data_IF_830883391000
#
_entry.id   IF_830883391000
#
_cell.length_a   1.000
_cell.length_b   1.000
_cell.length_c   1.000
_cell.angle_alpha   90.00
_cell.angle_beta   90.00
_cell.angle_gamma   90.00
#
_symmetry.space_group_name_H-M   'P 1'
#
loop_
_entity.id
_entity.type
_entity.pdbx_description
1 polymer ?
#
# COMPACT_ATOMS: atom_id res chain seq x y z
N UNK A 1 -21.25 18.95 7.92
CA UNK A 1 -20.83 17.91 8.18
C UNK A 1 -19.81 17.07 7.64
N UNK A 2 -18.77 17.14 8.78
CA UNK A 2 -17.42 16.15 8.49
C UNK A 2 -17.77 14.85 7.33
N UNK A 3 -17.42 15.16 6.38
CA UNK A 3 -17.37 13.47 5.76
C UNK A 3 -16.26 12.48 6.26
N UNK A 4 -16.82 11.35 6.85
CA UNK A 4 -16.61 10.35 7.32
C UNK A 4 -15.96 9.56 6.36
N UNK A 5 -14.82 8.79 6.52
CA UNK A 5 -14.37 8.11 6.19
C UNK A 5 -14.55 6.53 6.54
N UNK A 6 -15.23 5.71 6.13
CA UNK A 6 -15.67 4.19 6.94
C UNK A 6 -15.01 3.13 5.87
N UNK A 7 -14.69 2.05 6.15
CA UNK A 7 -14.22 0.47 5.85
C UNK A 7 -14.85 -0.27 6.25
N UNK A 8 -14.94 -1.08 5.43
CA UNK A 8 -15.46 -2.84 6.08
C UNK A 8 -14.02 -3.89 6.99
N UNK A 9 -14.25 -3.93 8.19
CA UNK A 9 -13.45 -4.82 8.41
C UNK A 9 -13.61 -6.63 8.36
N UNK A 10 -12.80 -7.10 6.95
CA UNK A 10 -12.92 -8.14 6.74
C UNK A 10 -12.90 -9.06 7.58
N UNK A 11 -12.52 -9.50 8.86
CA UNK A 11 -12.57 -10.83 9.89
C UNK A 11 -14.05 -10.59 10.09
N UNK A 12 -14.71 -9.52 10.88
CA UNK A 12 -15.98 -9.08 11.08
C UNK A 12 -17.14 -9.09 10.68
N UNK A 13 -16.56 -8.71 9.23
CA UNK A 13 -17.68 -7.65 8.29
C UNK A 13 -18.28 -6.42 8.60
N UNK A 14 -17.72 -5.74 9.88
CA UNK A 14 -18.26 -4.52 10.55
C UNK A 14 -17.92 -2.99 9.81
N UNK A 15 -18.78 -2.25 9.83
CA UNK A 15 -18.57 -0.76 9.26
C UNK A 15 -17.38 -0.41 10.21
N UNK A 16 -16.58 0.31 9.95
CA UNK A 16 -15.40 1.43 11.00
C UNK A 16 -15.45 2.75 10.20
N UNK A 17 -15.38 3.60 11.55
CA UNK A 17 -15.09 4.90 10.90
C UNK A 17 -13.10 5.02 10.72
N UNK A 18 -12.56 5.06 9.95
CA UNK A 18 -10.98 5.46 9.80
C UNK A 18 -11.05 6.87 10.71
N UNK A 19 -10.03 6.53 11.90
CA UNK A 19 -9.04 8.03 11.97
C UNK A 19 -7.96 8.79 11.67
N UNK A 20 -8.33 9.38 10.82
CA UNK A 20 -7.66 10.25 10.05
C UNK A 20 -6.54 10.87 10.38
N UNK A 21 -5.44 10.63 10.34
CA UNK A 21 -4.42 11.38 10.99
C UNK A 21 -3.84 12.80 10.29
N UNK A 22 -3.98 14.09 10.67
CA UNK A 22 -3.27 15.29 10.04
C UNK A 22 -4.28 15.56 9.22
N UNK A 23 -5.47 15.13 8.82
CA UNK A 23 -7.02 15.24 7.68
C UNK A 23 -6.61 17.14 7.76
N UNK A 24 -7.04 18.19 8.57
CA UNK A 24 -7.22 19.15 8.64
C UNK A 24 -6.41 20.02 7.60
N UNK A 25 -4.84 19.54 8.09
CA UNK A 25 -3.53 20.25 7.21
C UNK A 25 -4.17 19.46 6.14
N UNK A 26 -3.99 18.45 5.68
CA UNK A 26 -4.03 17.58 4.24
C UNK A 26 -4.65 18.35 3.64
N UNK A 27 -6.31 18.84 4.12
CA UNK A 27 -7.68 19.37 3.25
C UNK A 27 -6.78 21.19 3.43
N UNK A 28 -6.50 21.14 3.74
CA UNK A 28 -5.49 22.79 3.70
C UNK A 28 -4.85 22.91 2.56
N UNK A 29 -3.69 22.02 2.78
CA UNK A 29 -2.58 21.93 2.10
C UNK A 29 -3.16 21.47 0.14
N UNK A 30 -4.36 20.72 -0.19
CA UNK A 30 -4.79 20.27 -1.36
C UNK A 30 -5.93 21.27 -1.85
N UNK A 31 -6.80 21.84 -1.06
CA UNK A 31 -8.31 22.83 -1.52
C UNK A 31 -7.04 24.44 -1.54
N UNK A 32 -6.63 24.73 -0.44
CA UNK A 32 -6.33 26.19 -0.13
C UNK A 32 -5.31 26.60 -0.76
N UNK A 33 -3.96 25.65 -0.66
CA UNK A 33 -2.72 26.12 -0.97
C UNK A 33 -2.07 25.67 -2.30
N UNK A 34 -2.55 24.77 -2.06
CA UNK A 34 -2.68 23.78 -4.25
C UNK A 34 -3.13 25.11 -5.06
N UNK A 35 -4.25 25.50 -4.67
CA UNK A 35 -4.91 26.28 -5.65
C UNK A 35 -4.41 28.19 -5.66
N UNK A 36 -4.52 28.60 -4.27
CA UNK A 36 -3.77 30.01 -4.40
C UNK A 36 -2.21 29.80 -4.17
N UNK A 37 -1.78 28.86 -3.76
CA UNK A 37 0.25 29.03 -3.85
C UNK A 37 0.54 27.61 -4.37
N UNK A 38 0.66 27.04 -5.89
CA UNK A 38 1.02 26.18 -6.00
C UNK A 38 2.83 25.62 -5.87
N UNK A 39 3.20 27.03 -6.05
CA UNK A 39 4.96 26.95 -6.14
C UNK A 39 5.09 26.21 -4.27
N UNK A 40 4.28 27.06 -3.67
CA UNK A 40 4.25 26.64 -1.67
C UNK A 40 3.71 25.03 -2.01
N UNK A 41 2.92 24.92 -2.58
CA UNK A 41 2.45 23.16 -2.79
C UNK A 41 3.30 21.93 -3.27
N UNK A 42 4.03 22.87 -4.25
CA UNK A 42 5.27 21.75 -4.70
C UNK A 42 6.48 21.94 -4.04
N UNK A 43 6.67 22.84 -3.07
CA UNK A 43 7.78 22.88 -2.12
C UNK A 43 7.66 21.28 -1.11
N UNK A 44 6.12 21.80 -0.64
CA UNK A 44 5.49 20.52 0.46
C UNK A 44 5.58 19.08 -0.28
N UNK A 45 5.45 19.08 -0.95
CA UNK A 45 5.32 17.88 -2.15
C UNK A 45 6.26 17.46 -2.84
N UNK A 46 7.78 18.07 -2.24
CA UNK A 46 8.74 17.94 -2.78
C UNK A 46 9.73 16.45 -1.96
N UNK A 47 10.80 16.12 -2.12
CA UNK A 47 11.61 14.72 -1.70
C UNK A 47 11.90 15.81 -0.76
N UNK A 48 12.73 17.44 -0.66
CA UNK A 48 13.60 17.78 0.63
C UNK A 48 12.70 17.84 1.88
N UNK A 49 11.30 18.64 1.60
CA UNK A 49 10.65 18.92 2.56
C UNK A 49 9.93 17.76 3.27
N UNK A 50 9.10 17.05 2.54
CA UNK A 50 9.10 15.54 2.91
C UNK A 50 9.65 14.70 3.60
N UNK A 51 11.42 14.95 3.95
CA UNK A 51 12.68 14.06 4.55
C UNK A 51 12.42 15.01 6.09
N UNK A 52 12.47 16.36 5.33
CA UNK A 52 12.32 17.50 6.86
C UNK A 52 11.55 17.05 7.79
N UNK A 53 9.91 17.14 7.53
CA UNK A 53 9.10 16.66 7.92
C UNK A 53 9.27 15.37 8.29
N UNK A 54 9.97 14.35 8.06
CA UNK A 54 9.78 12.72 8.17
C UNK A 54 10.72 13.14 9.43
N UNK A 55 11.91 13.47 9.78
CA UNK A 55 13.15 13.47 10.59
C UNK A 55 12.39 14.46 11.16
N UNK A 56 11.75 15.37 11.42
CA UNK A 56 10.65 15.76 12.79
C UNK A 56 9.96 15.61 13.33
N UNK A 57 8.83 14.76 12.48
CA UNK A 57 7.84 14.09 13.36
C UNK A 57 8.63 12.46 13.97
N UNK A 58 9.41 11.95 13.02
CA UNK A 58 9.48 10.34 13.37
C UNK A 58 10.97 10.10 13.60
N UNK A 59 12.03 11.02 14.03
CA UNK A 59 13.40 10.84 14.23
C UNK A 59 13.61 11.43 15.93
N UNK A 60 12.77 12.24 16.33
CA UNK A 60 13.32 13.13 17.56
C UNK A 60 12.65 11.87 18.60
N UNK A 61 13.31 11.64 19.45
CA UNK A 61 13.26 11.07 20.54
C UNK A 61 11.78 11.56 21.51
N UNK A 62 10.70 10.48 21.51
CA UNK A 62 9.78 11.00 22.13
C UNK A 62 9.86 10.91 23.88
N UNK A 63 9.48 12.45 23.92
CA UNK A 63 9.72 13.03 24.94
C UNK A 63 9.64 11.89 26.21
N UNK A 64 10.99 11.90 27.08
CA UNK A 64 11.55 11.11 27.46
C UNK A 64 10.53 10.96 29.23
N UNK A 65 9.77 10.03 29.35
CA UNK A 65 8.63 9.61 30.53
C UNK A 65 8.19 8.38 30.48
N UNK A 66 7.87 7.26 31.16
CA UNK A 66 7.94 6.19 31.32
C UNK A 66 6.29 5.92 30.53
N UNK A 67 5.34 7.06 30.20
CA UNK A 67 4.26 7.04 29.28
C UNK A 67 4.32 7.72 27.81
N UNK A 68 5.05 8.64 27.40
CA UNK A 68 5.20 8.96 26.18
C UNK A 68 5.39 7.40 25.05
N UNK A 69 6.13 6.92 25.32
CA UNK A 69 6.31 5.51 24.04
C UNK A 69 4.74 5.00 24.47
N UNK A 70 4.34 4.35 25.46
CA UNK A 70 3.05 3.57 25.74
C UNK A 70 2.12 4.35 24.77
N UNK A 71 1.94 5.33 25.28
CA UNK A 71 0.76 6.63 25.05
C UNK A 71 0.90 6.60 22.92
N UNK A 72 2.19 7.10 22.90
CA UNK A 72 2.02 6.49 21.02
C UNK A 72 1.81 5.45 20.56
N UNK A 73 2.31 4.35 21.03
CA UNK A 73 2.08 3.17 20.43
C UNK A 73 0.45 2.61 20.77
N UNK A 74 -0.47 3.43 22.33
CA UNK A 74 -1.03 2.55 22.01
C UNK A 74 -2.33 3.54 20.97
N UNK A 75 -2.27 4.85 21.05
CA UNK A 75 -2.44 5.55 19.88
C UNK A 75 -2.27 5.03 18.64
N UNK A 76 -1.09 4.78 18.12
CA UNK A 76 -1.08 3.63 16.92
C UNK A 76 -2.04 2.35 16.70
N UNK A 77 -2.19 2.00 18.13
CA UNK A 77 -2.98 0.35 17.80
C UNK A 77 -1.79 -0.73 17.88
N UNK A 78 -0.46 -0.27 18.19
CA UNK A 78 0.21 -1.47 18.36
C UNK A 78 0.17 -2.49 19.06
N UNK A 79 -0.28 -3.68 19.06
CA UNK A 79 0.12 -4.43 19.96
C UNK A 79 1.43 -5.07 19.99
N UNK A 80 1.99 -4.82 21.14
CA UNK A 80 3.35 -5.21 21.57
C UNK A 80 3.97 -7.01 21.71
N UNK A 81 2.74 -7.53 21.74
CA UNK A 81 2.69 -8.79 21.67
C UNK A 81 3.30 -9.91 20.52
N UNK A 82 2.61 -9.06 19.27
CA UNK A 82 3.09 -9.02 17.87
C UNK A 82 4.52 -9.07 17.60
N UNK A 83 5.08 -7.65 18.61
CA UNK A 83 6.34 -7.28 17.85
C UNK A 83 7.47 -8.48 18.41
N UNK A 84 8.83 -8.16 17.48
CA UNK A 84 9.73 -9.17 18.18
C UNK A 84 10.47 -8.59 19.10
N UNK A 85 10.76 -7.24 18.65
CA UNK A 85 11.80 -6.18 19.55
C UNK A 85 10.88 -6.11 20.97
N UNK A 86 11.44 -5.86 22.53
CA UNK A 86 10.71 -5.49 23.50
C UNK A 86 10.50 -4.14 23.51
N UNK A 87 9.77 -3.85 24.13
CA UNK A 87 8.79 -2.53 24.21
C UNK A 87 10.04 -1.17 24.69
N UNK A 88 10.72 -1.74 25.10
CA UNK A 88 12.16 -0.26 25.23
C UNK A 88 12.83 -0.22 24.29
N UNK A 89 12.56 -0.68 23.21
CA UNK A 89 12.80 -0.77 21.66
C UNK A 89 12.53 0.21 21.09
N UNK A 90 11.43 0.80 21.21
CA UNK A 90 10.73 1.28 20.39
C UNK A 90 10.52 3.02 21.12
N UNK A 91 11.84 3.64 21.43
CA UNK A 91 12.08 5.07 21.49
C UNK A 91 11.66 6.24 21.14
N UNK A 92 11.68 5.60 19.67
CA UNK A 92 11.19 6.82 18.20
C UNK A 92 9.78 6.41 17.47
N UNK A 93 9.49 7.53 17.03
CA UNK A 93 8.52 6.82 15.82
C UNK A 93 8.50 6.41 14.91
N UNK A 94 9.93 6.22 14.43
CA UNK A 94 10.42 5.09 13.16
C UNK A 94 10.48 3.98 13.89
N UNK A 95 11.67 3.56 14.90
CA UNK A 95 10.95 2.35 15.45
C UNK A 95 9.63 2.02 15.71
N UNK A 96 8.71 2.22 15.98
CA UNK A 96 7.75 2.02 15.77
C UNK A 96 6.69 1.28 14.68
N UNK A 97 7.19 2.47 13.83
CA UNK A 97 6.76 2.25 11.99
C UNK A 97 7.48 1.03 11.87
N UNK A 98 9.07 0.40 11.64
CA UNK A 98 10.33 -0.08 11.07
C UNK A 98 10.03 -1.31 12.13
N UNK A 99 9.01 -1.83 12.88
CA UNK A 99 8.80 -2.73 14.29
C UNK A 99 8.62 -4.22 12.90
N UNK A 100 9.43 -5.33 13.59
CA UNK A 100 9.20 -6.03 12.94
C UNK A 100 8.44 -7.33 14.14
N UNK A 101 7.37 -8.06 13.32
CA UNK A 101 6.13 -8.51 14.03
C UNK A 101 6.69 -10.54 14.05
N UNK A 102 6.22 -10.96 14.47
CA UNK A 102 5.69 -12.32 14.66
C UNK A 102 4.82 -12.79 13.46
N UNK A 103 5.00 -12.30 11.91
CA UNK A 103 4.21 -12.78 11.19
C UNK A 103 3.55 -13.58 10.70
N UNK A 104 4.64 -14.61 11.31
CA UNK A 104 3.92 -16.22 10.43
C UNK A 104 2.84 -16.93 11.92
N UNK A 105 3.31 -16.11 12.80
CA UNK A 105 1.91 -16.82 13.53
C UNK A 105 0.85 -15.81 13.84
N UNK A 106 1.16 -14.57 13.36
CA UNK A 106 0.24 -13.33 13.60
C UNK A 106 -0.79 -13.19 12.46
N UNK A 107 -0.14 -13.61 11.08
CA UNK A 107 -0.41 -13.30 9.89
C UNK A 107 -0.25 -14.68 8.92
N UNK A 108 -0.84 -15.81 9.88
CA UNK A 108 -1.44 -17.09 9.07
C UNK A 108 -1.35 -17.16 7.36
N UNK A 109 -0.82 -17.52 6.73
CA UNK A 109 -0.96 -17.78 5.40
C UNK A 109 -1.32 -18.83 4.89
N UNK A 110 -2.72 -18.82 4.00
CA UNK A 110 -3.03 -20.08 3.58
C UNK A 110 -2.22 -21.04 3.17
N UNK A 111 -2.13 -22.46 2.81
CA UNK A 111 -1.78 -23.40 2.26
C UNK A 111 -2.23 -23.36 0.70
N UNK A 112 -2.58 -22.62 -0.10
CA UNK A 112 -3.18 -22.57 -1.76
C UNK A 112 -1.93 -22.21 -2.27
N UNK A 113 -1.13 -23.08 -2.95
CA UNK A 113 0.05 -22.61 -4.07
C UNK A 113 -0.86 -21.21 -5.21
N UNK A 114 -1.95 -21.63 -5.15
CA UNK A 114 -2.27 -21.00 -6.44
C UNK A 114 -3.18 -19.33 -5.94
N UNK A 115 -2.93 -19.16 -4.74
CA UNK A 115 -4.07 -17.61 -3.95
C UNK A 115 -2.68 -16.99 -4.42
N UNK A 116 -3.32 -15.38 -4.33
CA UNK A 116 -2.44 -13.95 -4.21
C UNK A 116 -3.03 -13.82 -3.54
N UNK A 117 -1.98 -12.96 -2.26
CA UNK A 117 -1.85 -13.04 -0.27
C UNK A 117 -1.93 -11.22 -0.94
N UNK A 118 -2.51 -10.73 0.23
CA UNK A 118 -2.19 -9.57 0.68
C UNK A 118 -0.62 -8.90 0.92
N UNK A 119 -0.25 -7.81 0.51
CA UNK A 119 0.92 -7.57 0.67
C UNK A 119 1.45 -6.73 2.01
N UNK A 120 0.13 -6.11 2.53
CA UNK A 120 0.68 -5.70 3.50
C UNK A 120 -0.65 -5.71 4.82
N UNK A 121 -0.86 -5.66 5.96
CA UNK A 121 -2.04 -4.89 6.65
C UNK A 121 -2.19 -3.63 6.02
N UNK A 122 -3.31 -3.63 5.39
CA UNK A 122 -3.88 -2.28 4.99
C UNK A 122 -5.52 -2.26 4.32
N UNK A 123 -5.41 -1.19 3.91
CA UNK A 123 -7.35 -1.17 2.88
C UNK A 123 -7.11 -1.48 1.43
N UNK A 124 -8.07 -2.20 1.31
CA UNK A 124 -7.77 -2.89 -0.16
C UNK A 124 -8.98 -2.05 -1.14
N UNK A 125 -8.52 -1.77 -2.30
CA UNK A 125 -9.66 -2.00 -3.22
C UNK A 125 -9.00 -2.54 -4.64
N UNK A 126 -10.06 -3.33 -4.90
CA UNK A 126 -9.77 -4.09 -6.59
C UNK A 126 -10.69 -3.26 -7.53
N UNK A 127 -9.71 -3.59 -8.70
CA UNK A 127 -10.62 -3.48 -10.15
C UNK A 127 -10.10 -3.58 -11.55
N UNK A 128 -10.41 -3.48 -12.34
CA UNK A 128 -9.94 -3.63 -13.74
C UNK A 128 -9.98 -3.00 -14.82
N UNK A 129 -9.22 -3.03 -15.12
CA UNK A 129 -8.97 -2.30 -16.64
C UNK A 129 -9.65 -2.70 -17.55
N UNK A 130 -10.62 -3.67 -18.20
CA UNK A 130 -11.77 -4.11 -19.10
C UNK A 130 -13.01 -3.17 -18.65
N UNK A 131 -13.31 -3.43 -17.40
CA UNK A 131 -14.62 -2.61 -17.46
C UNK A 131 -14.40 -1.67 -17.53
N UNK A 132 -15.67 -0.44 -18.37
CA UNK A 132 -15.73 0.86 -18.33
C UNK A 132 -15.60 1.19 -17.00
N UNK A 133 -16.77 0.90 -16.14
CA UNK A 133 -17.07 1.16 -15.14
C UNK A 133 -16.07 1.08 -13.88
N UNK A 134 -14.78 0.75 -14.05
CA UNK A 134 -13.33 0.88 -13.69
C UNK A 134 -12.37 1.37 -14.33
N UNK A 135 -12.41 2.15 -15.45
CA UNK A 135 -11.35 2.62 -16.36
C UNK A 135 -11.26 4.09 -15.19
N UNK A 136 -12.65 4.57 -15.14
CA UNK A 136 -12.40 5.71 -14.03
C UNK A 136 -11.85 5.64 -13.03
N UNK A 137 -11.82 4.33 -12.03
CA UNK A 137 -11.19 4.25 -11.14
C UNK A 137 -9.39 4.35 -11.34
N UNK A 138 -9.11 3.83 -12.29
CA UNK A 138 -7.56 3.76 -13.35
C UNK A 138 -7.36 5.02 -13.13
N UNK A 139 -8.05 6.20 -13.76
CA UNK A 139 -7.57 7.52 -14.23
C UNK A 139 -7.73 8.75 -13.35
N UNK A 140 -8.63 7.91 -11.75
CA UNK A 140 -8.68 8.93 -10.65
C UNK A 140 -6.94 8.50 -9.79
N UNK A 141 -6.83 7.36 -9.41
CA UNK A 141 -5.41 6.67 -8.59
C UNK A 141 -4.41 6.93 -9.63
N UNK A 142 -4.42 6.43 -10.73
CA UNK A 142 -3.37 6.54 -11.65
C UNK A 142 -3.26 6.06 -13.58
N UNK A 143 -2.34 7.28 -13.55
CA UNK A 143 -2.71 6.60 -15.49
C UNK A 143 -1.55 5.36 -15.60
N UNK A 144 -2.15 4.81 -16.41
CA UNK A 144 -1.72 3.66 -16.50
C UNK A 144 -0.51 3.41 -17.37
N UNK A 145 0.12 4.07 -18.39
CA UNK A 145 1.08 4.02 -18.75
C UNK A 145 2.59 4.56 -17.86
N UNK A 146 1.87 5.97 -17.26
CA UNK A 146 2.26 6.93 -16.78
C UNK A 146 2.90 5.80 -15.45
N UNK A 147 2.04 4.77 -14.49
CA UNK A 147 2.43 4.50 -13.58
C UNK A 147 3.17 3.22 -13.83
N UNK A 148 3.23 2.51 -14.53
CA UNK A 148 4.24 1.81 -14.64
C UNK A 148 5.38 2.02 -16.01
N UNK A 149 5.24 3.36 -16.53
CA UNK A 149 6.87 3.89 -16.71
C UNK A 149 6.09 4.21 -18.55
N UNK A 150 6.40 5.02 -19.24
CA UNK A 150 5.68 5.10 -20.61
C UNK A 150 6.95 4.92 -21.83
N UNK A 151 8.01 4.48 -21.46
CA UNK A 151 9.20 3.66 -21.73
C UNK A 151 9.25 2.68 -21.96
N UNK A 152 8.41 1.79 -20.83
CA UNK A 152 8.45 0.21 -20.44
C UNK A 152 7.44 -0.22 -21.31
N UNK A 153 7.36 -0.44 -22.76
CA UNK A 153 6.69 -1.13 -23.77
C UNK A 153 5.97 -2.59 -23.70
N UNK A 154 6.99 -3.26 -23.24
CA UNK A 154 6.45 -4.64 -22.58
C UNK A 154 5.27 -4.78 -21.84
N UNK A 155 6.33 -4.10 -20.87
CA UNK A 155 5.02 -4.31 -19.51
C UNK A 155 3.59 -3.54 -19.80
N UNK A 156 3.47 -2.39 -20.73
CA UNK A 156 2.66 -2.06 -20.44
C UNK A 156 1.42 -2.90 -21.69
N UNK A 157 1.94 -3.89 -22.63
CA UNK A 157 1.33 -4.62 -23.40
C UNK A 157 0.65 -6.00 -22.36
N UNK A 158 2.28 -6.21 -21.50
CA UNK A 158 1.60 -7.47 -21.11
C UNK A 158 0.51 -7.00 -19.87
N UNK A 159 0.09 -6.31 -19.30
CA UNK A 159 -0.80 -6.10 -18.39
C UNK A 159 -1.69 -4.70 -19.13
N UNK A 160 -1.91 -4.79 -20.02
CA UNK A 160 -3.66 -4.27 -20.70
C UNK A 160 -4.65 -5.11 -20.68
N UNK A 161 -5.88 -4.55 -20.41
CA UNK A 161 -6.70 -4.91 -20.09
C UNK A 161 -6.99 -5.97 -18.72
N UNK A 162 -5.71 -6.08 -18.28
CA UNK A 162 -5.65 -6.52 -16.94
C UNK A 162 -6.53 -6.37 -15.67
N UNK A 163 -6.31 -6.77 -14.25
CA UNK A 163 -6.50 -6.66 -13.24
C UNK A 163 -5.99 -5.93 -12.29
N UNK A 164 -6.29 -5.15 -11.21
CA UNK A 164 -5.55 -4.48 -10.20
C UNK A 164 -5.76 -4.70 -8.68
N UNK A 165 -5.30 -4.39 -7.78
CA UNK A 165 -5.90 -4.20 -6.39
C UNK A 165 -4.83 -3.18 -6.14
N UNK A 166 -5.15 -1.80 -5.03
CA UNK A 166 -4.48 -0.98 -4.69
C UNK A 166 -4.79 -1.21 -3.01
N UNK A 167 -3.60 -0.96 -2.40
CA UNK A 167 -3.57 -2.05 -0.99
C UNK A 167 -2.98 -0.35 -0.17
N UNK A 168 -3.78 0.07 0.79
CA UNK A 168 -3.48 1.92 1.65
C UNK A 168 -2.94 1.35 2.79
N UNK A 169 -1.80 1.77 3.33
CA UNK A 169 -1.29 1.56 4.73
C UNK A 169 -1.71 2.73 5.38
N UNK A 170 -2.04 2.56 6.19
CA UNK A 170 -2.62 3.81 7.23
C UNK A 170 -1.60 3.81 7.89
N UNK A 171 -1.02 4.98 9.03
CA UNK A 171 -0.01 4.82 9.74
C UNK A 171 0.34 3.88 10.85
N UNK A 172 -1.11 3.77 11.40
CA UNK A 172 -0.84 2.65 12.47
C UNK A 172 -0.66 1.59 11.95
N UNK A 173 -0.22 0.93 10.36
CA UNK A 173 -0.25 -0.65 10.52
C UNK A 173 1.15 -1.40 10.63
N UNK A 174 1.41 -2.03 10.26
CA UNK A 174 2.86 -2.82 10.12
C UNK A 174 3.37 -2.27 8.49
N UNK A 175 4.70 -1.91 8.56
CA UNK A 175 4.71 -1.08 7.23
C UNK A 175 6.45 -2.10 6.70
N UNK A 176 5.96 -3.23 6.97
CA UNK A 176 6.92 -4.44 6.07
C UNK A 176 6.00 -4.52 4.56
N UNK A 177 6.35 -4.60 3.83
CA UNK A 177 5.49 -5.23 2.48
C UNK A 177 6.20 -7.28 2.11
N UNK A 178 5.33 -7.33 1.74
CA UNK A 178 5.62 -9.46 1.79
C UNK A 178 5.25 -9.13 0.01
N UNK A 179 5.78 -10.22 -0.44
CA UNK A 179 5.58 -11.08 -1.65
C UNK A 179 4.04 -11.51 -1.58
N UNK A 180 3.41 -11.32 -2.48
CA UNK A 180 2.03 -11.21 -2.76
C UNK A 180 2.04 -12.58 -3.74
N UNK A 181 2.91 -13.19 -4.11
CA UNK A 181 2.99 -14.22 -5.18
C UNK A 181 4.44 -14.71 -4.68
N UNK A 182 4.61 -16.26 -5.42
CA UNK A 182 5.84 -16.92 -5.27
C UNK A 182 6.67 -16.84 -6.90
N UNK A 183 7.33 -16.24 -7.30
CA UNK A 183 7.98 -16.30 -8.68
C UNK A 183 9.32 -15.56 -8.87
N UNK A 184 10.05 -15.42 -10.03
CA UNK A 184 11.19 -15.06 -10.37
C UNK A 184 10.82 -13.68 -10.44
N UNK A 185 11.76 -12.76 -10.67
CA UNK A 185 11.96 -11.47 -10.91
C UNK A 185 12.06 -11.18 -12.18
N UNK A 186 11.31 -11.03 -13.25
CA UNK A 186 11.40 -10.49 -14.35
C UNK A 186 12.52 -9.03 -14.71
N UNK A 187 12.07 -8.12 -14.04
CA UNK A 187 12.34 -6.58 -14.41
C UNK A 187 11.95 -6.13 -12.72
N UNK A 188 13.13 -5.35 -12.37
CA UNK A 188 12.75 -4.40 -11.39
C UNK A 188 13.89 -2.70 -11.48
N UNK A 189 12.59 -1.89 -11.20
CA UNK A 189 12.88 -0.51 -11.75
C UNK A 189 12.21 0.46 -10.71
N UNK A 190 13.04 1.61 -10.51
CA UNK A 190 12.19 2.80 -9.88
C UNK A 190 11.99 3.92 -10.90
N UNK A 191 10.97 4.73 -10.55
CA UNK A 191 10.30 5.48 -11.34
C UNK A 191 10.14 6.52 -10.08
N UNK A 192 10.91 8.09 -10.57
CA UNK A 192 11.36 9.18 -9.61
C UNK A 192 9.84 9.65 -9.56
N UNK A 193 9.76 10.74 -8.51
CA UNK A 193 8.22 11.37 -8.56
C UNK A 193 8.54 12.20 -7.32
N UNK A 194 7.16 12.98 -7.29
CA UNK A 194 6.89 13.62 -5.92
C UNK A 194 6.57 12.70 -4.73
N UNK A 195 5.73 13.25 -3.75
CA UNK A 195 5.37 12.44 -2.48
C UNK A 195 3.45 13.64 -2.31
N UNK A 196 2.86 12.99 -3.00
CA UNK A 196 1.38 13.21 -2.65
C UNK A 196 1.00 12.16 -1.44
N UNK A 197 0.47 12.74 -0.94
CA UNK A 197 -0.57 12.39 0.11
C UNK A 197 -1.45 11.15 -0.33
N UNK A 198 -1.33 9.81 0.51
CA UNK A 198 -2.40 8.85 0.09
C UNK A 198 -3.66 9.03 0.76
N UNK A 199 -3.85 9.89 1.94
CA UNK A 199 -5.32 10.46 2.45
C UNK A 199 -6.44 10.34 1.65
N UNK A 200 -7.16 9.88 1.85
CA UNK A 200 -8.67 9.73 1.10
C UNK A 200 -9.14 11.00 0.34
N UNK A 201 -8.99 12.01 1.39
CA UNK A 201 -9.35 13.49 0.89
C UNK A 201 -8.27 14.01 -0.01
N UNK A 202 -6.99 13.65 -0.06
CA UNK A 202 -6.39 14.24 -1.19
C UNK A 202 -6.30 13.32 -2.01
N UNK A 203 -6.53 12.20 -2.24
CA UNK A 203 -6.48 11.22 -3.46
C UNK A 203 -8.06 11.54 -4.07
N UNK A 204 -8.84 11.90 -3.87
CA UNK A 204 -10.48 12.46 -4.12
C UNK A 204 -10.15 13.82 -5.02
N UNK A 205 -8.86 14.26 -4.44
CA UNK A 205 -8.84 16.05 -4.81
C UNK A 205 -7.77 16.04 -6.22
N UNK A 206 -6.74 14.82 -6.18
CA UNK A 206 -5.62 14.71 -6.77
C UNK A 206 -5.73 13.90 -8.21
N UNK A 207 -5.78 14.20 -9.10
CA UNK A 207 -5.86 12.97 -10.45
C UNK A 207 -4.59 12.46 -10.42
N UNK A 208 -4.85 11.52 -10.84
CA UNK A 208 -3.76 10.43 -10.50
C UNK A 208 -2.35 10.23 -9.55
N UNK A 209 -2.60 10.36 -8.62
CA UNK A 209 -1.82 10.98 -7.47
C UNK A 209 -0.91 9.83 -7.12
N UNK A 210 -1.14 8.46 -7.38
CA UNK A 210 -0.40 7.48 -7.35
C UNK A 210 1.03 7.44 -8.46
N UNK A 211 0.56 7.88 -9.52
CA UNK A 211 1.77 8.00 -10.78
C UNK A 211 2.24 8.92 -10.35
N UNK A 212 1.82 10.22 -9.95
CA UNK A 212 2.92 11.10 -9.46
C UNK A 212 4.10 11.06 -8.83
N UNK A 213 3.80 10.21 -7.80
CA UNK A 213 4.56 9.65 -6.94
C UNK A 213 5.87 8.78 -7.10
N UNK A 214 7.32 9.19 -6.60
CA UNK A 214 8.30 8.25 -6.33
C UNK A 214 8.01 6.41 -6.24
N UNK A 215 8.02 6.11 -6.60
CA UNK A 215 7.56 4.46 -6.98
C UNK A 215 8.73 3.54 -7.10
N UNK A 216 8.53 2.12 -6.43
CA UNK A 216 9.44 0.76 -6.94
C UNK A 216 8.42 0.05 -7.81
N UNK A 217 9.02 -0.04 -9.13
CA UNK A 217 8.55 -1.61 -9.79
C UNK A 217 9.19 -3.06 -9.45
N UNK A 218 8.58 -3.55 -9.35
CA UNK A 218 8.39 -5.46 -9.64
C UNK A 218 8.07 -6.28 -9.97
N UNK A 219 8.29 -6.53 -11.71
CA UNK A 219 7.69 -7.60 -12.56
C UNK A 219 8.26 -9.08 -11.52
N UNK A 220 7.35 -10.14 -11.47
CA UNK A 220 7.15 -11.19 -11.30
C UNK A 220 6.61 -12.00 -11.86
N UNK A 221 7.08 -12.58 -12.64
CA UNK A 221 7.19 -14.19 -13.23
C UNK A 221 6.54 -15.60 -12.50
N UNK A 222 5.24 -15.51 -12.44
CA UNK A 222 4.63 -16.40 -11.29
C UNK A 222 4.78 -17.59 -12.39
N UNK A 223 4.65 -18.03 -13.58
CA UNK A 223 5.08 -19.78 -14.37
C UNK A 223 5.87 -20.19 -14.75
N UNK A 224 6.72 -20.03 -13.47
CA UNK A 224 8.10 -20.93 -13.34
C UNK A 224 7.71 -21.39 -12.19
N UNK A 225 8.76 -22.87 -12.27
CA UNK A 225 8.55 -24.06 -11.34
C UNK A 225 8.98 -23.64 -9.91
N UNK A 226 7.92 -23.66 -8.95
CA UNK A 226 7.55 -23.49 -7.70
C UNK A 226 7.06 -22.11 -7.79
N UNK A 227 6.38 -21.24 -8.71
CA UNK A 227 5.17 -20.28 -8.87
C UNK A 227 4.09 -20.45 -8.62
N UNK A 228 3.06 -19.21 -8.30
CA UNK A 228 2.15 -19.15 -7.93
C UNK A 228 0.81 -19.67 -9.21
N UNK A 229 1.77 -19.45 -10.48
CA UNK A 229 0.86 -20.23 -11.65
C UNK A 229 -0.08 -18.86 -12.37
N UNK A 230 -0.21 -17.18 -11.67
CA UNK A 230 -1.02 -16.31 -12.36
C UNK A 230 -0.50 -15.23 -13.21
N UNK A 231 0.85 -15.57 -13.89
CA UNK A 231 0.98 -14.72 -15.00
C UNK A 231 2.14 -14.24 -14.54
N UNK A 232 2.26 -13.12 -15.32
CA UNK A 232 3.12 -11.68 -14.81
C UNK A 232 1.97 -10.75 -13.99
N UNK A 233 3.15 -10.17 -12.94
CA UNK A 233 2.58 -9.16 -11.70
C UNK A 233 3.60 -8.69 -11.49
N UNK A 234 3.03 -7.67 -11.65
CA UNK A 234 3.40 -6.07 -11.40
C UNK A 234 3.04 -5.70 -9.82
N UNK A 235 4.07 -5.61 -9.48
CA UNK A 235 3.90 -5.34 -7.21
C UNK A 235 4.78 -3.97 -7.64
N UNK A 236 3.97 -2.74 -7.02
CA UNK A 236 4.30 -1.46 -7.45
C UNK A 236 4.21 -1.00 -5.65
N UNK A 237 5.16 -0.19 -5.17
CA UNK A 237 5.40 0.44 -4.04
C UNK A 237 5.05 1.67 -4.21
N UNK A 238 4.42 2.90 -3.45
CA UNK A 238 4.28 3.95 -3.87
C UNK A 238 4.37 4.64 -2.54
N UNK A 239 5.42 5.37 -2.46
CA UNK A 239 5.66 6.33 -1.38
C UNK A 239 4.92 7.30 -1.53
N UNK A 240 4.21 7.94 -0.05
CA UNK A 240 3.70 9.27 -0.06
C UNK A 240 4.32 10.27 0.45
N UNK A 241 3.34 11.59 0.97
CA UNK A 241 4.06 12.56 2.00
C UNK A 241 4.55 12.42 3.30
N UNK A 242 5.39 12.56 3.87
CA UNK A 242 6.78 12.35 4.78
C UNK A 242 7.22 10.94 4.90
N UNK A 243 6.93 10.08 3.48
CA UNK A 243 7.80 8.98 3.98
C UNK A 243 9.05 9.80 2.85
N UNK A 244 10.37 8.76 2.97
CA UNK A 244 11.72 9.18 2.56
C UNK A 244 11.96 8.05 1.45
N UNK A 245 11.40 6.85 1.80
CA UNK A 245 11.93 5.72 0.79
C UNK A 245 11.49 4.56 1.29
N UNK A 246 11.30 3.50 0.40
CA UNK A 246 11.45 2.06 0.35
C UNK A 246 12.88 1.63 0.28
N UNK A 247 12.75 1.01 1.45
CA UNK A 247 13.83 0.05 1.77
C UNK A 247 13.48 -1.12 1.21
N UNK A 248 14.54 -1.69 0.11
CA UNK A 248 14.21 -2.99 -0.19
C UNK A 248 15.28 -4.11 0.50
N UNK A 249 14.69 -4.91 1.22
CA UNK A 249 15.35 -5.64 2.33
C UNK A 249 14.26 -7.53 2.10
N UNK A 250 14.51 -7.98 0.89
CA UNK A 250 13.70 -9.22 0.61
C UNK A 250 14.51 -10.39 1.26
N UNK A 251 13.47 -11.13 2.17
CA UNK A 251 14.59 -12.08 3.03
C UNK A 251 13.19 -12.98 2.65
N UNK A 252 14.04 -14.85 2.51
CA UNK A 252 13.40 -16.12 2.21
C UNK A 252 13.56 -16.67 3.96
N UNK A 253 14.12 -16.16 4.94
CA UNK A 253 14.29 -16.39 6.21
C UNK A 253 13.82 -15.05 6.78
N UNK A 254 12.51 -15.07 7.45
CA UNK A 254 12.25 -14.14 8.13
C UNK A 254 12.53 -12.34 7.66
N UNK A 255 13.29 -11.98 8.52
CA UNK A 255 13.76 -10.35 8.54
C UNK A 255 15.61 -10.72 8.19
N UNK A 256 15.86 -11.57 8.15
CA UNK A 256 17.66 -12.55 8.36
C UNK A 256 17.54 -12.53 6.92
N UNK A 257 19.49 -11.70 7.07
CA UNK A 257 20.06 -11.94 6.03
C UNK A 257 19.23 -11.37 4.58
N UNK A 258 19.01 -9.88 4.77
CA UNK A 258 18.07 -9.12 4.13
C UNK A 258 19.08 -8.97 2.60
N UNK A 259 18.28 -9.06 1.44
CA UNK A 259 18.77 -9.04 -0.02
C UNK A 259 18.15 -7.41 -0.68
N UNK A 260 18.87 -7.10 -1.83
CA UNK A 260 18.07 -6.32 -2.40
C UNK A 260 17.43 -7.25 -3.40
N UNK A 261 16.17 -6.55 -4.07
CA UNK A 261 15.87 -7.59 -4.88
C UNK A 261 16.12 -6.85 -6.27
N UNK A 262 15.97 -8.18 -7.38
CA UNK A 262 16.93 -7.68 -8.67
C UNK A 262 16.39 -8.92 -9.53
N UNK A 263 16.24 -8.62 -11.09
CA UNK A 263 16.02 -9.68 -12.08
C UNK A 263 16.90 -11.17 -11.60
N UNK A 264 15.91 -11.62 -12.19
CA UNK A 264 16.76 -12.99 -11.78
C UNK A 264 16.19 -13.89 -10.40
N UNK A 265 16.35 -13.19 -9.29
CA UNK A 265 15.97 -13.48 -8.34
C UNK A 265 14.77 -14.77 -8.16
N UNK A 266 14.34 -15.76 -7.52
CA UNK A 266 13.26 -16.11 -7.03
C UNK A 266 12.44 -15.44 -5.50
N UNK A 267 11.14 -15.15 -5.48
CA UNK A 267 10.90 -14.76 -4.56
C UNK A 267 9.66 -15.69 -3.94
N UNK A 268 10.02 -16.12 -2.66
CA UNK A 268 8.71 -17.03 -2.03
C UNK A 268 7.42 -16.09 -1.62
N UNK A 269 6.06 -16.38 -1.67
CA UNK A 269 5.33 -15.84 -1.29
C UNK A 269 4.52 -15.49 -0.10
N UNK A 270 4.77 -14.47 0.54
CA UNK A 270 4.62 -14.13 1.71
C UNK A 270 5.74 -13.70 2.51
N UNK A 271 6.66 -13.79 1.55
CA UNK A 271 8.50 -13.30 2.67
C UNK A 271 7.94 -11.77 2.49
N UNK A 272 9.12 -11.08 3.88
CA UNK A 272 8.94 -9.62 3.77
C UNK A 272 9.96 -9.13 2.45
N UNK A 273 9.60 -8.12 1.61
CA UNK A 273 9.82 -7.76 0.59
C UNK A 273 10.87 -6.41 0.73
N UNK A 274 10.35 -5.30 1.42
CA UNK A 274 11.01 -4.06 1.61
C UNK A 274 9.89 -3.59 2.69
N UNK A 275 10.34 -2.45 3.10
CA UNK A 275 10.10 -1.48 4.48
C UNK A 275 10.16 -0.29 3.84
N UNK A 276 8.62 0.27 3.83
CA UNK A 276 8.43 1.84 4.08
C UNK A 276 8.91 2.19 4.76
N UNK A 277 10.29 3.88 5.63
CA UNK A 277 10.14 4.09 5.83
C UNK A 277 8.90 5.41 6.42
N UNK A 278 8.85 6.14 7.67
CA UNK A 278 7.74 6.50 8.06
C UNK A 278 6.85 7.29 7.31
N UNK A 279 5.36 7.00 7.32
CA UNK A 279 4.39 8.18 6.56
C UNK A 279 2.92 6.96 6.25
N UNK A 280 2.25 7.45 5.53
CA UNK A 280 1.47 6.65 4.42
C UNK A 280 2.09 6.11 3.49
N UNK A 281 1.44 5.09 3.12
CA UNK A 281 2.09 4.54 1.75
C UNK A 281 1.00 3.50 1.04
N UNK A 282 1.22 2.73 -0.13
CA UNK A 282 0.32 2.05 -0.91
C UNK A 282 0.95 1.02 -2.16
N UNK A 283 0.67 -0.13 -1.62
CA UNK A 283 0.89 -1.10 -2.68
C UNK A 283 -0.09 -0.99 -3.94
N UNK A 284 0.37 -1.57 -4.84
CA UNK A 284 -0.52 -1.77 -6.02
C UNK A 284 0.15 -3.16 -6.95
N UNK A 285 -1.11 -4.04 -6.80
CA UNK A 285 -0.59 -5.16 -7.60
C UNK A 285 -1.46 -5.13 -9.08
N UNK A 286 -1.15 -4.80 -10.04
CA UNK A 286 -1.30 -5.38 -11.37
C UNK A 286 -1.18 -6.78 -12.01
N UNK A 287 -2.61 -7.34 -12.47
CA UNK A 287 -1.98 -8.86 -13.12
C UNK A 287 -2.54 -8.75 -14.53
N UNK A 288 -2.02 -9.63 -15.64
CA UNK A 288 -2.47 -9.75 -16.55
C UNK A 288 -3.96 -10.27 -17.08
N UNK A 289 -4.20 -9.83 -17.90
CA UNK A 289 -5.98 -10.00 -18.03
C UNK A 289 -6.64 -11.75 -17.93
N UNK A 290 -7.56 -11.85 -17.00
CA UNK A 290 -8.26 -12.85 -16.98
C UNK A 290 -7.18 -14.43 -15.95
N UNK A 291 -6.36 -13.43 -15.78
CA UNK A 291 -5.44 -14.31 -14.72
C UNK A 291 -5.81 -14.43 -13.40
N UNK A 292 -6.71 -13.88 -12.69
CA UNK A 292 -6.67 -13.74 -11.64
C UNK A 292 -8.55 -13.80 -10.99
N UNK A 293 -9.02 -14.37 -10.21
CA UNK A 293 -10.34 -13.91 -9.87
C UNK A 293 -10.05 -13.59 -8.53
N UNK A 294 -10.64 -12.75 -8.15
CA UNK A 294 -10.85 -11.65 -6.99
C UNK A 294 -11.63 -12.07 -6.37
N UNK A 295 -11.18 -12.47 -4.21
CA UNK A 295 -12.09 -13.24 -3.61
C UNK A 295 -13.72 -11.94 -3.56
N UNK A 296 -14.67 -13.04 -3.23
CA UNK A 296 -15.99 -12.75 -3.64
C UNK A 296 -16.37 -11.45 -2.50
N UNK A 297 -15.63 -11.87 -1.28
CA UNK A 297 -15.97 -10.76 -0.32
C UNK A 297 -15.59 -9.09 -0.42
N UNK A 298 -14.03 -9.48 -0.98
CA UNK A 298 -13.67 -7.96 -1.43
C UNK A 298 -14.62 -7.33 -2.45
N UNK A 299 -14.91 -8.13 -3.36
CA UNK A 299 -16.12 -8.13 -4.51
C UNK A 299 -17.28 -7.08 -3.80
N UNK A 300 -17.45 -7.98 -3.27
CA UNK A 300 -19.12 -7.48 -2.66
C UNK A 300 -19.16 -6.72 -1.61
N UNK A 301 -18.18 -6.67 -0.54
CA UNK A 301 -17.48 -4.90 0.48
C UNK A 301 -16.94 -3.72 -0.42
N UNK A 302 -16.84 -3.60 -1.93
CA UNK A 302 -16.52 -2.77 -2.49
C UNK A 302 -17.54 -1.85 -3.04
N UNK A 303 -18.54 -2.75 -3.29
CA UNK A 303 -19.70 -2.02 -4.05
C UNK A 303 -21.26 -1.65 -3.13
N UNK A 304 -20.71 -1.52 -1.80
CA UNK A 304 -21.64 -1.74 -0.77
C UNK A 304 -21.79 -0.28 -0.56
N UNK A 305 -23.01 0.05 -0.36
CA UNK A 305 -24.35 1.30 -0.58
C UNK A 305 -24.22 1.86 0.81
N UNK A 306 -24.47 1.28 2.17
CA UNK A 306 -24.85 1.98 3.33
C UNK A 306 -23.61 1.85 4.08
N UNK A 307 -21.90 2.68 3.42
CA UNK A 307 -20.77 2.66 4.12
C UNK A 307 -20.62 4.01 3.45
N UNK A 308 -20.13 4.99 4.82
CA UNK A 308 -19.66 6.52 4.46
C UNK A 308 -17.96 6.48 3.89
N UNK A 309 -17.87 6.09 3.05
CA UNK A 309 -16.47 6.37 2.24
C UNK A 309 -16.60 7.61 1.51
N UNK A 310 -15.36 8.29 1.56
CA UNK A 310 -15.08 9.31 1.05
C UNK A 310 -14.48 9.34 -0.85
N UNK A 311 -14.48 7.57 -0.80
CA UNK A 311 -14.11 7.42 -1.93
C UNK A 311 -15.18 7.61 -2.67
N UNK A 312 -15.98 6.56 -2.57
CA UNK A 312 -17.86 6.77 -2.71
C UNK A 312 -18.21 7.94 -3.11
N UNK A 313 -18.22 9.03 -2.30
CA UNK A 313 -18.70 10.42 -2.25
C UNK A 313 -17.72 11.30 -3.60
N UNK A 314 -16.52 11.10 -3.49
CA UNK A 314 -15.60 11.72 -4.71
C UNK A 314 -15.68 11.71 -5.76
N UNK A 315 -16.00 10.28 -6.24
CA UNK A 315 -16.34 9.29 -7.22
C UNK A 315 -17.82 9.07 -7.91
N UNK A 316 -18.57 9.34 -7.26
CA UNK A 316 -20.13 9.18 -7.29
C UNK A 316 -20.26 8.04 -7.58
N UNK A 317 -19.86 7.17 -7.05
CA UNK A 317 -20.06 5.46 -6.95
C UNK A 317 -19.81 4.84 -5.75
N UNK A 318 -20.30 3.60 -5.21
CA UNK A 318 -19.52 2.70 -4.36
C UNK A 318 -18.58 2.25 -4.32
N UNK A 319 -17.71 2.96 -3.50
CA UNK A 319 -15.92 2.25 -3.21
C UNK A 319 -15.75 2.35 -2.10
N UNK A 320 -15.92 1.13 -1.39
CA UNK A 320 -15.87 0.86 -0.20
C UNK A 320 -14.30 -0.28 0.03
N UNK A 321 -13.80 0.76 0.96
CA UNK A 321 -12.08 -0.20 1.03
C UNK A 321 -12.29 -1.70 2.20
N UNK A 322 -11.48 -2.38 1.85
CA UNK A 322 -11.86 -3.74 3.18
C UNK A 322 -10.62 -3.62 3.73
N UNK A 323 -10.51 -3.92 4.77
CA UNK A 323 -9.22 -4.13 6.16
C UNK A 323 -9.22 -5.73 5.96
N UNK A 324 -7.66 -5.31 5.22
CA UNK A 324 -7.10 -7.15 5.32
C UNK A 324 -6.06 -7.31 5.94
N UNK A 325 -5.47 -8.40 6.86
CA UNK A 325 -4.57 -8.32 6.93
C UNK A 325 -3.59 -8.90 5.83
N UNK A 326 -2.32 -8.59 6.74
CA UNK A 326 -1.16 -9.25 5.53
C UNK A 326 -1.01 -10.63 5.43
N UNK A 327 -0.65 -11.08 4.42
CA UNK A 327 -0.91 -12.62 4.28
C UNK A 327 -2.28 -13.28 3.63
N UNK A 328 -3.14 -12.18 3.51
CA UNK A 328 -4.29 -12.97 3.69
C UNK A 328 -5.08 -12.98 2.47
N UNK A 329 -5.92 -14.18 1.76
CA UNK A 329 -5.90 -14.29 0.06
C UNK A 329 -6.89 -12.79 -0.16
N UNK A 330 -6.70 -12.38 -1.20
CA UNK A 330 -6.74 -11.40 -2.10
C UNK A 330 -7.36 -11.74 -3.79
N UNK A 331 -6.59 -12.76 -4.17
CA UNK A 331 -7.26 -13.95 -5.28
C UNK A 331 -6.92 -14.97 -5.40
N UNK A 332 -7.72 -15.68 -6.34
CA UNK A 332 -7.43 -16.91 -6.75
C UNK A 332 -6.86 -16.69 -8.19
N UNK A 333 -5.90 -17.80 -8.45
CA UNK A 333 -5.32 -17.78 -9.92
C UNK A 333 -6.82 -18.25 -11.14
N UNK A 334 -7.00 -17.64 -12.02
CA UNK A 334 -7.81 -17.58 -13.06
C UNK A 334 -8.04 -18.71 -13.53
N UNK A 335 -9.13 -19.35 -13.87
CA UNK A 335 -9.42 -20.69 -15.11
C UNK A 335 -9.19 -20.72 -15.92
N UNK A 336 -8.02 -20.88 -16.70
CA UNK A 336 -7.77 -20.63 -18.19
C UNK A 336 -8.98 -21.50 -18.68
#
# INVERSE_FOLDING_TARGET
MQAQHQYIERDSGKVFTEKLYGDRLIRLLYNEVRENAPLLFGLFTSARVSGLLGFINFDAPMAGGLTGNRRFLAECGVDLKECLQPPEFFDTPRKVFERQIHYEKRRPMPDDPGAVVSPADSRVLIGSFRASSMLFLKEKFFAFEEFLGRDKREWLRAFTGGDFAIFRLTPDKYHYNHTSVAGRVADFFEIAGGYHSCNPGAVVQVVTPYSKNKRVVTIIDTDVPGGTGVGLVAMIEVVAMMIGDIVQCYSAERYDNPLRVKPGMFMRKGAPKSLYRPGSSTDVLIFQEGRVNFAEDLVSNMFTTNTGSRFSQGFGRPLVETDVKLRSIVAYAGRT
#
